data_IF_262780452418
#
_entry.id   IF_262780452418
#
_cell.length_a   1.000
_cell.length_b   1.000
_cell.length_c   1.000
_cell.angle_alpha   90.00
_cell.angle_beta   90.00
_cell.angle_gamma   90.00
#
_symmetry.space_group_name_H-M   'P 1'
#
loop_
_entity.id
_entity.type
_entity.pdbx_description
1 polymer ?
#
# COMPACT_ATOMS: atom_id res chain seq x y z
N UNK A 1 -15.81 -29.25 27.50
CA UNK A 1 -16.36 -29.53 26.42
C UNK A 1 -17.01 -28.87 25.85
N UNK A 2 -16.70 -27.68 24.63
CA UNK A 2 -17.19 -27.14 24.07
C UNK A 2 -16.91 -27.50 22.81
N UNK A 3 -17.93 -27.72 22.05
CA UNK A 3 -18.07 -28.50 20.46
C UNK A 3 -17.63 -26.79 19.70
N UNK A 4 -16.49 -27.06 18.81
CA UNK A 4 -16.58 -26.22 17.27
C UNK A 4 -17.58 -26.96 16.40
N UNK A 5 -18.61 -25.73 16.03
CA UNK A 5 -18.98 -26.13 14.58
C UNK A 5 -18.17 -25.58 13.48
N UNK A 6 -18.66 -26.44 12.22
CA UNK A 6 -17.83 -26.86 11.44
C UNK A 6 -17.53 -25.65 10.37
N UNK A 7 -16.03 -25.90 9.09
CA UNK A 7 -15.45 -25.39 8.36
C UNK A 7 -16.24 -24.22 7.56
N UNK A 8 -15.41 -23.47 7.40
CA UNK A 8 -15.60 -22.19 5.84
C UNK A 8 -15.08 -23.10 4.75
N UNK A 9 -16.15 -22.73 3.92
CA UNK A 9 -15.88 -23.27 2.99
C UNK A 9 -14.60 -22.69 1.94
N UNK A 10 -14.01 -23.68 1.29
CA UNK A 10 -12.37 -23.32 0.43
C UNK A 10 -12.67 -22.07 -0.68
N UNK A 11 -11.15 -21.54 -0.73
CA UNK A 11 -11.45 -20.67 -1.69
C UNK A 11 -11.87 -21.18 -3.04
N UNK A 12 -12.71 -20.12 -3.72
CA UNK A 12 -12.55 -20.29 -5.15
C UNK A 12 -11.75 -20.50 -5.81
N UNK A 13 -11.50 -21.39 -7.07
CA UNK A 13 -10.35 -21.27 -8.14
C UNK A 13 -10.09 -20.30 -9.09
N UNK A 14 -8.89 -19.65 -9.02
CA UNK A 14 -8.47 -19.10 -9.64
C UNK A 14 -8.45 -18.97 -11.21
N UNK A 15 -9.55 -19.42 -12.13
CA UNK A 15 -9.93 -19.71 -12.87
C UNK A 15 -11.02 -18.71 -13.65
N UNK A 16 -11.86 -17.76 -13.02
CA UNK A 16 -12.42 -16.90 -12.60
C UNK A 16 -12.60 -15.14 -13.38
N UNK A 17 -11.07 -15.33 -12.92
CA UNK A 17 -10.07 -13.60 -12.61
C UNK A 17 -10.05 -13.42 -14.45
N UNK A 18 -10.55 -14.34 -15.33
CA UNK A 18 -10.24 -13.88 -16.70
C UNK A 18 -11.41 -13.22 -17.28
N UNK A 19 -12.52 -13.32 -16.63
CA UNK A 19 -13.72 -12.45 -17.07
C UNK A 19 -14.22 -11.45 -15.88
N UNK A 20 -13.02 -10.39 -16.17
CA UNK A 20 -13.96 -8.95 -15.40
C UNK A 20 -14.58 -8.14 -16.07
N UNK A 21 -16.01 -8.43 -15.64
CA UNK A 21 -17.31 -7.96 -16.32
C UNK A 21 -16.95 -6.18 -15.96
N UNK A 22 -16.36 -5.65 -15.53
CA UNK A 22 -15.87 -4.31 -14.75
C UNK A 22 -15.17 -3.70 -15.77
N UNK A 23 -14.51 -4.41 -16.60
CA UNK A 23 -13.68 -3.45 -17.70
C UNK A 23 -15.01 -3.42 -19.03
N UNK A 24 -15.04 -4.92 -19.11
CA UNK A 24 -16.14 -4.44 -20.46
C UNK A 24 -17.43 -4.03 -19.93
N UNK A 25 -17.54 -3.68 -18.92
CA UNK A 25 -19.13 -2.78 -18.33
C UNK A 25 -18.37 -0.97 -18.90
N UNK A 26 -16.98 -0.74 -18.29
CA UNK A 26 -17.01 0.28 -18.34
C UNK A 26 -16.54 0.43 -20.53
N UNK A 27 -16.19 -0.22 -20.90
CA UNK A 27 -16.16 -0.34 -21.96
C UNK A 27 -17.37 -0.27 -23.11
N UNK A 28 -18.38 -0.84 -22.25
CA UNK A 28 -20.07 -0.81 -22.70
C UNK A 28 -20.09 0.42 -22.74
N UNK A 29 -20.17 0.56 -21.44
CA UNK A 29 -20.76 2.25 -21.28
C UNK A 29 -20.22 3.37 -21.84
N UNK A 30 -18.89 3.25 -21.79
CA UNK A 30 -18.25 4.27 -22.85
C UNK A 30 -18.73 3.92 -24.41
N UNK A 31 -19.03 3.16 -24.89
CA UNK A 31 -19.26 2.39 -26.01
C UNK A 31 -20.85 2.91 -26.65
N UNK A 32 -21.39 2.81 -25.29
CA UNK A 32 -23.06 3.01 -25.33
C UNK A 32 -23.00 5.10 -25.49
N UNK A 33 -22.50 5.81 -24.39
CA UNK A 33 -22.10 7.01 -24.45
C UNK A 33 -22.13 7.46 -25.92
N UNK A 34 -21.05 7.25 -26.55
CA UNK A 34 -20.60 7.33 -27.93
C UNK A 34 -21.65 7.06 -28.99
N UNK A 35 -22.84 5.93 -28.75
CA UNK A 35 -23.64 5.49 -29.99
C UNK A 35 -24.82 6.95 -29.39
N UNK A 36 -25.01 6.88 -28.06
CA UNK A 36 -26.42 7.57 -27.58
C UNK A 36 -26.18 9.34 -28.35
N UNK A 37 -24.79 9.90 -28.45
CA UNK A 37 -24.28 10.78 -28.92
C UNK A 37 -24.77 11.18 -30.06
N UNK A 38 -24.17 10.31 -30.83
CA UNK A 38 -24.17 10.00 -32.35
C UNK A 38 -26.03 9.51 -33.10
N UNK A 39 -26.82 9.08 -32.53
CA UNK A 39 -28.45 9.32 -32.82
C UNK A 39 -29.01 10.74 -32.34
N UNK A 40 -28.55 11.46 -31.40
CA UNK A 40 -28.84 12.94 -31.29
C UNK A 40 -28.27 13.84 -32.41
N UNK A 41 -26.90 13.44 -32.79
CA UNK A 41 -26.29 14.48 -33.74
C UNK A 41 -26.69 14.23 -34.82
N UNK A 42 -26.92 12.45 -35.37
CA UNK A 42 -27.58 12.57 -36.82
C UNK A 42 -29.45 13.12 -36.76
N UNK A 43 -30.06 13.02 -35.79
CA UNK A 43 -31.46 13.74 -35.32
C UNK A 43 -31.84 14.97 -35.68
N UNK A 44 -30.67 16.10 -35.10
CA UNK A 44 -30.73 17.54 -35.31
C UNK A 44 -29.71 18.04 -36.53
N UNK A 45 -28.88 17.08 -37.32
CA UNK A 45 -28.63 17.23 -38.70
C UNK A 45 -29.74 16.83 -39.36
N UNK A 46 -30.79 16.05 -39.13
CA UNK A 46 -32.11 16.07 -40.36
C UNK A 46 -32.79 17.69 -40.29
N UNK A 47 -32.59 18.32 -39.50
CA UNK A 47 -33.05 19.50 -39.13
C UNK A 47 -33.10 20.54 -39.49
N UNK A 48 -31.28 20.55 -40.13
CA UNK A 48 -30.66 21.90 -40.51
C UNK A 48 -30.24 22.28 -42.21
N UNK A 49 -30.00 23.87 -42.65
CA UNK A 49 -30.29 23.65 -44.21
C UNK A 49 -28.97 22.79 -44.51
N UNK A 50 -28.74 22.09 -45.80
CA UNK A 50 -28.03 21.60 -46.57
C UNK A 50 -26.18 22.49 -46.59
N UNK A 51 -26.21 23.32 -46.54
CA UNK A 51 -25.03 23.87 -45.99
C UNK A 51 -24.54 23.85 -44.42
N UNK A 52 -25.05 24.01 -43.70
CA UNK A 52 -25.14 23.35 -42.07
C UNK A 52 -25.08 22.42 -41.74
N UNK A 53 -25.22 21.43 -42.53
CA UNK A 53 -25.30 19.79 -42.42
C UNK A 53 -23.20 19.59 -43.04
N UNK A 54 -23.06 19.81 -44.01
CA UNK A 54 -21.74 19.92 -44.37
C UNK A 54 -20.51 19.96 -43.09
N UNK A 55 -20.81 21.43 -42.83
CA UNK A 55 -19.88 22.07 -41.70
C UNK A 55 -20.05 21.00 -40.67
N UNK A 56 -21.16 20.80 -40.38
CA UNK A 56 -21.22 20.05 -38.86
C UNK A 56 -20.88 18.52 -39.17
N UNK A 57 -20.95 18.01 -40.52
CA UNK A 57 -20.28 17.09 -40.37
C UNK A 57 -18.52 16.59 -40.72
N UNK A 58 -18.30 17.90 -41.29
CA UNK A 58 -16.71 18.27 -41.30
C UNK A 58 -15.93 18.13 -39.64
N UNK A 59 -17.11 19.03 -38.92
CA UNK A 59 -16.82 18.92 -37.06
C UNK A 59 -16.84 17.65 -36.42
N UNK A 60 -17.85 16.46 -36.80
CA UNK A 60 -17.94 15.41 -36.59
C UNK A 60 -16.88 14.53 -36.57
N UNK A 61 -16.44 14.61 -38.01
CA UNK A 61 -14.97 13.86 -39.01
C UNK A 61 -13.65 14.29 -38.17
N UNK A 62 -13.46 15.04 -37.88
CA UNK A 62 -12.34 16.11 -37.18
C UNK A 62 -12.51 15.42 -35.79
N UNK A 63 -13.14 15.66 -34.69
CA UNK A 63 -13.80 15.23 -33.65
C UNK A 63 -13.42 13.66 -33.51
N UNK A 64 -13.92 12.97 -34.43
CA UNK A 64 -13.61 11.51 -33.71
C UNK A 64 -12.41 11.05 -34.79
N UNK A 65 -11.81 11.65 -35.53
CA UNK A 65 -10.02 11.55 -35.80
C UNK A 65 -9.37 11.66 -34.45
N UNK A 66 -9.40 12.63 -34.24
CA UNK A 66 -8.89 13.25 -33.07
C UNK A 66 -9.50 12.06 -31.73
N UNK A 67 -10.64 11.82 -31.24
CA UNK A 67 -10.87 10.76 -30.09
C UNK A 67 -9.76 9.66 -30.73
N UNK A 68 -9.86 9.12 -31.88
CA UNK A 68 -8.94 7.42 -32.35
C UNK A 68 -7.79 7.46 -32.31
N UNK A 69 -6.83 8.85 -32.36
CA UNK A 69 -5.74 8.74 -32.15
C UNK A 69 -5.44 9.50 -30.85
N UNK A 70 -6.44 9.50 -29.70
CA UNK A 70 -5.68 10.02 -28.46
C UNK A 70 -6.25 8.38 -28.14
N UNK A 71 -7.11 7.24 -28.42
CA UNK A 71 -7.22 5.86 -27.99
C UNK A 71 -6.35 5.44 -28.51
N UNK A 72 -5.40 5.70 -29.61
CA UNK A 72 -4.38 4.49 -30.17
C UNK A 72 -2.91 5.07 -28.93
N UNK A 73 -2.81 6.60 -28.79
CA UNK A 73 -1.85 6.81 -28.08
C UNK A 73 -2.25 6.56 -26.47
N UNK A 74 -3.49 6.18 -26.04
CA UNK A 74 -3.26 5.76 -24.30
C UNK A 74 -2.99 3.70 -24.85
N UNK A 75 -3.85 3.16 -25.74
CA UNK A 75 -3.36 1.68 -25.89
C UNK A 75 -1.59 1.70 -26.00
N UNK A 76 -0.67 2.47 -26.78
CA UNK A 76 0.37 2.33 -26.58
C UNK A 76 1.14 2.77 -25.25
N UNK A 77 0.43 3.48 -24.11
CA UNK A 77 1.14 4.29 -22.86
C UNK A 77 0.48 2.82 -22.21
N UNK A 78 -0.43 2.08 -22.33
CA UNK A 78 -0.71 0.81 -21.65
C UNK A 78 0.17 0.10 -21.83
N UNK A 79 0.17 -0.65 -22.98
CA UNK A 79 1.34 -1.52 -23.34
C UNK A 79 3.01 -0.93 -22.78
N UNK A 80 3.08 0.15 -22.99
CA UNK A 80 4.73 0.49 -22.18
C UNK A 80 4.50 0.28 -20.89
N UNK A 81 3.90 0.30 -19.96
CA UNK A 81 3.57 0.32 -19.00
C UNK A 81 3.49 -0.92 -18.63
N UNK A 82 2.86 -2.35 -19.30
CA UNK A 82 2.33 -3.79 -19.10
C UNK A 82 4.17 -4.33 -19.78
N UNK A 83 5.14 -3.51 -19.96
CA UNK A 83 6.65 -3.93 -20.26
C UNK A 83 7.22 -3.80 -19.26
N UNK A 84 6.96 -2.55 -18.76
CA UNK A 84 8.14 -2.24 -16.89
C UNK A 84 7.70 -3.12 -16.01
N UNK A 85 6.17 -3.60 -16.28
CA UNK A 85 5.31 -4.58 -14.93
C UNK A 85 6.16 -6.05 -15.48
N UNK A 86 6.04 -6.48 -16.53
CA UNK A 86 6.73 -7.88 -17.08
C UNK A 86 8.16 -7.53 -16.30
N UNK A 87 8.72 -7.03 -17.07
CA UNK A 87 10.59 -6.44 -16.55
C UNK A 87 10.60 -6.85 -15.17
N UNK A 88 10.11 -5.52 -14.40
CA UNK A 88 9.52 -5.95 -13.04
C UNK A 88 9.30 -7.18 -12.46
N UNK A 89 8.11 -8.34 -13.02
CA UNK A 89 8.38 -9.29 -12.47
C UNK A 89 8.82 -10.47 -12.78
N UNK A 90 9.83 -10.57 -13.85
CA UNK A 90 11.11 -11.12 -14.30
C UNK A 90 11.78 -10.77 -13.02
N UNK A 91 12.58 -9.30 -12.56
CA UNK A 91 13.77 -9.46 -11.91
C UNK A 91 13.19 -10.10 -10.57
N UNK A 92 11.63 -9.86 -9.74
CA UNK A 92 11.61 -10.58 -8.98
C UNK A 92 11.53 -11.94 -8.74
N UNK A 93 11.06 -12.88 -10.39
CA UNK A 93 11.25 -14.56 -10.38
C UNK A 93 13.30 -14.52 -10.09
N UNK A 94 14.32 -14.14 -10.48
CA UNK A 94 15.20 -14.17 -10.53
C UNK A 94 15.59 -14.03 -8.80
N UNK A 95 15.30 -13.08 -8.09
CA UNK A 95 15.38 -12.51 -7.04
C UNK A 95 14.85 -14.29 -6.01
N UNK A 96 13.82 -14.27 -6.34
CA UNK A 96 13.08 -15.45 -5.94
C UNK A 96 13.95 -16.93 -5.52
N UNK A 97 14.49 -17.08 -7.01
CA UNK A 97 15.23 -17.79 -7.23
C UNK A 97 16.96 -17.89 -6.53
N UNK A 98 17.34 -16.55 -6.17
CA UNK A 98 18.58 -16.59 -5.76
C UNK A 98 18.37 -17.22 -4.27
N UNK A 99 17.45 -16.22 -3.79
CA UNK A 99 17.10 -16.72 -2.48
C UNK A 99 16.64 -18.61 -2.27
N UNK A 100 16.14 -18.84 -3.05
CA UNK A 100 15.82 -20.34 -3.09
C UNK A 100 17.35 -21.24 -2.62
N UNK A 101 18.04 -21.13 -4.03
CA UNK A 101 19.36 -21.42 -4.26
C UNK A 101 20.42 -21.03 -3.34
N UNK A 102 19.90 -20.06 -2.39
CA UNK A 102 21.02 -19.73 -1.25
C UNK A 102 20.75 -20.73 0.06
N UNK A 103 19.45 -20.73 0.24
CA UNK A 103 18.93 -21.50 0.92
C UNK A 103 19.21 -23.17 0.79
N UNK A 104 19.83 -23.44 -0.81
CA UNK A 104 19.80 -25.01 -0.59
C UNK A 104 21.50 -24.99 -0.69
N UNK A 105 21.95 -24.19 -0.95
CA UNK A 105 23.57 -24.14 -0.45
C UNK A 105 24.10 -24.02 1.02
N UNK A 106 23.27 -23.54 1.86
CA UNK A 106 23.21 -23.40 3.00
C UNK A 106 22.77 -25.00 3.45
N UNK A 107 21.54 -25.65 3.35
CA UNK A 107 21.80 -26.84 3.75
C UNK A 107 22.42 -28.19 2.77
N UNK A 108 23.13 -27.71 2.12
CA UNK A 108 24.22 -28.81 1.09
C UNK A 108 25.27 -28.72 2.26
N UNK A 109 26.08 -27.60 2.68
CA UNK A 109 27.21 -27.33 3.57
C UNK A 109 26.62 -28.49 5.52
N UNK A 110 25.49 -28.11 5.49
CA UNK A 110 24.85 -28.83 6.52
C UNK A 110 25.39 -30.77 6.67
N UNK A 111 25.04 -31.23 5.40
CA UNK A 111 25.12 -32.60 5.13
C UNK A 111 26.76 -33.00 4.86
N UNK A 112 27.71 -32.48 4.17
CA UNK A 112 29.29 -32.51 4.08
C UNK A 112 29.87 -32.72 5.29
N UNK A 113 29.66 -32.65 6.49
CA UNK A 113 30.34 -32.84 7.99
C UNK A 113 30.07 -34.18 8.77
N UNK A 114 29.40 -35.10 7.71
CA UNK A 114 28.74 -36.14 8.14
C UNK A 114 29.21 -37.87 7.62
N UNK A 115 31.11 -37.76 8.04
CA UNK A 115 31.43 -39.29 7.62
C UNK A 115 32.67 -39.20 8.08
N UNK A 116 33.55 -39.05 9.30
CA UNK A 116 34.78 -40.05 9.39
C UNK A 116 34.59 -40.63 11.07
N UNK A 117 34.88 -41.64 11.23
CA UNK A 117 34.77 -41.92 12.70
C UNK A 117 36.07 -42.87 13.65
N UNK A 118 35.78 -42.63 14.94
CA UNK A 118 36.07 -43.10 16.18
C UNK A 118 38.07 -42.43 16.19
N UNK A 119 37.96 -41.84 17.92
CA UNK A 119 38.53 -42.58 18.82
C UNK A 119 38.48 -42.22 19.97
N UNK A 120 38.12 -42.72 20.97
CA UNK A 120 37.70 -42.10 22.43
C UNK A 120 38.59 -41.19 23.66
N UNK A 121 37.37 -40.48 23.65
CA UNK A 121 37.90 -40.52 25.63
C UNK A 121 36.74 -39.57 26.17
N UNK A 122 36.46 -39.91 27.20
CA UNK A 122 35.55 -39.69 28.36
C UNK A 122 35.09 -37.72 28.54
N UNK A 123 33.86 -37.76 29.14
CA UNK A 123 33.88 -36.04 29.65
C UNK A 123 32.25 -35.88 29.19
N UNK A 124 31.59 -35.09 30.34
CA UNK A 124 30.10 -35.42 30.88
C UNK A 124 28.43 -34.38 29.98
N UNK A 125 27.87 -35.26 29.65
CA UNK A 125 26.92 -34.46 29.13
C UNK A 125 26.49 -33.20 29.54
N UNK A 126 26.12 -32.05 28.76
CA UNK A 126 25.13 -30.70 29.02
C UNK A 126 24.75 -30.56 28.11
N UNK A 127 23.61 -29.83 28.04
CA UNK A 127 22.58 -29.62 26.75
C UNK A 127 22.87 -28.78 25.74
N UNK A 128 22.76 -29.14 24.52
CA UNK A 128 23.34 -28.12 23.52
C UNK A 128 22.01 -27.63 22.71
N UNK A 129 21.55 -26.10 23.11
CA UNK A 129 20.52 -25.47 22.98
C UNK A 129 20.81 -25.27 21.53
N UNK A 130 19.85 -25.15 20.63
CA UNK A 130 19.91 -24.67 18.94
C UNK A 130 20.01 -23.48 19.57
N UNK A 131 21.20 -23.19 18.22
CA UNK A 131 21.28 -22.10 18.49
C UNK A 131 20.86 -21.31 17.27
N UNK A 132 20.01 -20.18 17.33
CA UNK A 132 19.36 -19.33 16.71
C UNK A 132 19.74 -18.37 16.81
N UNK A 133 20.42 -18.48 15.06
CA UNK A 133 20.75 -17.10 14.48
C UNK A 133 20.64 -15.66 15.49
N UNK A 134 21.42 -14.87 16.29
CA UNK A 134 20.39 -13.76 16.99
C UNK A 134 20.38 -12.87 15.76
N UNK A 135 18.97 -12.40 15.89
CA UNK A 135 18.49 -11.31 15.50
C UNK A 135 19.27 -10.04 15.38
N UNK A 136 19.57 -9.28 14.28
CA UNK A 136 20.58 -8.17 15.07
C UNK A 136 20.21 -7.80 15.98
N UNK A 137 20.93 -7.29 17.36
CA UNK A 137 20.41 -6.60 18.65
C UNK A 137 20.37 -5.21 18.40
N UNK A 138 18.76 -4.80 18.60
CA UNK A 138 18.70 -3.55 18.66
C UNK A 138 20.06 -2.55 19.57
N UNK A 139 20.89 -2.28 18.25
CA UNK A 139 21.58 -1.01 18.89
C UNK A 139 21.40 -0.55 20.30
N UNK A 140 21.55 -0.79 21.37
CA UNK A 140 21.39 -0.22 22.32
C UNK A 140 22.62 0.97 22.54
N UNK A 141 22.31 2.46 22.04
CA UNK A 141 22.98 3.25 22.48
C UNK A 141 22.48 3.51 23.87
N UNK A 142 23.23 3.12 24.72
CA UNK A 142 22.70 3.48 26.11
C UNK A 142 23.61 5.01 26.30
N UNK A 143 22.88 5.95 25.25
CA UNK A 143 23.36 7.67 25.46
C UNK A 143 21.57 7.73 26.34
N UNK A 144 21.07 8.83 27.14
CA UNK A 144 20.08 9.09 27.68
C UNK A 144 19.61 10.39 26.14
N UNK A 145 18.73 9.61 25.60
CA UNK A 145 18.09 10.12 24.35
C UNK A 145 16.77 10.67 25.39
N UNK A 146 16.75 11.28 26.39
CA UNK A 146 15.78 11.87 27.01
C UNK A 146 14.98 13.18 26.05
N UNK A 147 14.87 12.19 25.12
CA UNK A 147 13.54 13.08 24.80
C UNK A 147 12.46 12.86 25.10
N UNK A 148 12.71 14.06 26.87
CA UNK A 148 11.19 14.76 26.92
C UNK A 148 11.66 15.52 25.52
N UNK A 149 10.71 15.12 25.02
CA UNK A 149 9.81 15.53 24.11
C UNK A 149 8.72 16.00 25.20
N UNK A 150 8.71 17.14 25.88
CA UNK A 150 7.94 17.61 26.47
C UNK A 150 6.66 17.99 25.97
N UNK A 151 5.48 17.21 26.69
CA UNK A 151 3.95 17.02 26.31
C UNK A 151 3.47 18.44 25.75
N UNK A 152 4.43 19.20 25.94
CA UNK A 152 3.90 20.79 25.83
C UNK A 152 3.70 21.23 24.16
N UNK A 153 3.55 20.05 23.07
CA UNK A 153 2.91 20.62 21.80
C UNK A 153 2.03 19.65 21.65
N UNK A 154 1.45 18.37 22.45
CA UNK A 154 0.16 17.70 22.17
C UNK A 154 -0.56 17.71 22.98
N UNK A 155 -1.72 17.82 22.71
CA UNK A 155 -3.10 17.35 23.62
C UNK A 155 -4.32 17.31 22.78
N UNK A 156 -4.13 15.92 23.53
CA UNK A 156 -6.08 15.62 23.23
C UNK A 156 -7.49 15.55 23.97
N UNK A 157 -7.95 16.54 23.35
CA UNK A 157 -9.30 16.75 23.77
C UNK A 157 -10.13 15.60 24.38
N UNK A 158 -9.87 14.59 23.35
CA UNK A 158 -11.01 13.61 22.95
C UNK A 158 -9.81 12.13 22.86
N UNK A 159 -10.50 10.90 23.08
CA UNK A 159 -9.73 10.00 21.83
C UNK A 159 -9.32 9.78 20.61
N UNK A 160 -10.49 10.96 19.94
CA UNK A 160 -10.18 10.81 18.60
C UNK A 160 -10.30 12.51 17.96
N UNK A 161 -9.42 12.95 18.63
CA UNK A 161 -9.01 14.46 18.49
C UNK A 161 -8.05 14.77 19.18
N UNK A 162 -6.62 15.52 18.47
CA UNK A 162 -5.67 15.71 19.43
C UNK A 162 -5.54 17.17 18.49
N UNK A 163 -4.88 17.97 19.44
CA UNK A 163 -4.13 19.22 18.78
C UNK A 163 -2.80 19.50 19.20
N UNK A 164 -1.82 19.96 17.84
CA UNK A 164 -0.89 19.23 18.06
C UNK A 164 -0.08 21.06 17.22
N UNK A 165 0.77 21.29 18.54
CA UNK A 165 1.78 22.40 17.66
C UNK A 165 2.46 22.30 16.48
N UNK A 166 2.56 23.17 15.80
CA UNK A 166 3.23 23.44 14.26
C UNK A 166 4.52 23.08 14.75
N UNK A 167 5.71 23.80 15.68
CA UNK A 167 7.04 23.35 15.74
C UNK A 167 6.86 22.38 16.47
N UNK A 168 5.95 21.41 16.98
CA UNK A 168 6.48 19.79 17.45
C UNK A 168 6.01 19.20 15.98
N UNK A 169 5.83 19.13 15.05
CA UNK A 169 4.49 18.34 14.24
C UNK A 169 6.35 19.11 12.92
N UNK A 170 6.52 19.96 13.10
CA UNK A 170 7.86 20.03 12.37
C UNK A 170 8.80 19.55 12.74
N UNK A 171 9.22 19.65 13.97
CA UNK A 171 10.61 18.94 14.50
C UNK A 171 10.81 16.93 14.62
N UNK A 172 9.61 16.78 14.92
CA UNK A 172 9.21 15.54 14.63
C UNK A 172 9.41 14.96 13.05
N UNK A 173 8.85 15.83 12.26
CA UNK A 173 8.93 15.65 10.50
C UNK A 173 10.36 15.60 10.10
N UNK A 174 11.35 16.51 11.04
CA UNK A 174 12.59 16.71 10.95
C UNK A 174 13.15 15.51 11.03
N UNK A 175 13.07 14.48 11.82
CA UNK A 175 14.07 12.88 12.46
C UNK A 175 13.21 12.29 11.54
N UNK A 176 13.39 12.32 10.43
CA UNK A 176 13.03 11.05 9.48
C UNK A 176 13.56 9.48 10.14
N UNK A 177 15.25 9.32 10.16
CA UNK A 177 15.00 7.93 11.01
C UNK A 177 14.38 7.44 12.20
N UNK A 178 14.19 8.49 13.01
CA UNK A 178 13.30 8.32 14.53
C UNK A 178 11.82 7.70 14.17
N UNK A 179 11.09 8.59 12.65
CA UNK A 179 9.12 7.97 12.45
C UNK A 179 9.96 6.97 11.89
N UNK A 180 10.86 6.37 11.03
CA UNK A 180 11.00 5.02 10.05
C UNK A 180 10.97 4.34 11.23
N UNK A 181 11.73 4.42 12.54
CA UNK A 181 11.59 3.39 13.51
C UNK A 181 10.36 3.61 14.63
N UNK A 182 9.90 4.05 14.52
CA UNK A 182 8.69 4.29 15.48
C UNK A 182 7.68 3.36 15.31
N UNK A 183 7.21 2.89 14.02
CA UNK A 183 6.12 1.76 13.47
C UNK A 183 6.38 1.17 12.48
N UNK A 184 6.04 -0.46 12.26
CA UNK A 184 6.51 -0.82 11.00
C UNK A 184 5.11 -1.03 10.47
N UNK A 185 5.28 -0.74 9.30
CA UNK A 185 4.43 -0.10 8.09
C UNK A 185 4.11 -1.60 6.72
N UNK A 186 2.91 -2.01 7.29
CA UNK A 186 2.63 -3.43 6.31
C UNK A 186 1.82 -2.99 5.41
N UNK A 187 2.05 -3.32 4.30
CA UNK A 187 0.33 -3.23 3.03
C UNK A 187 -0.31 -4.26 3.09
N UNK A 188 -1.83 -3.80 3.86
CA UNK A 188 -2.73 -4.85 3.73
C UNK A 188 -3.57 -4.56 2.41
N UNK A 189 -3.41 -6.05 1.84
CA UNK A 189 -4.42 -6.13 0.69
C UNK A 189 -5.49 -6.72 1.03
N UNK A 190 -6.66 -6.27 0.20
CA UNK A 190 -7.88 -7.41 0.30
C UNK A 190 -8.28 -7.27 -1.17
N UNK A 191 -9.27 -8.25 -1.47
CA UNK A 191 -9.17 -8.21 -2.90
C UNK A 191 -8.56 -8.38 -4.10
N UNK A 192 -6.70 -8.56 -3.77
CA UNK A 192 -6.17 -8.21 -4.66
C UNK A 192 -5.47 -6.76 -5.07
N UNK A 193 -6.18 -5.25 -3.83
CA UNK A 193 -6.11 -4.24 -3.88
C UNK A 193 -5.54 -4.00 -2.50
N UNK A 194 -4.57 -3.09 -2.70
CA UNK A 194 -4.24 -2.53 -1.21
C UNK A 194 -5.27 -1.33 -0.52
N UNK A 195 -5.50 -2.27 0.32
CA UNK A 195 -6.87 -1.45 1.57
C UNK A 195 -6.37 -0.41 2.20
N UNK A 196 -5.20 -0.59 2.33
CA UNK A 196 -4.27 0.05 3.37
C UNK A 196 -2.90 0.02 3.92
N UNK A 197 -2.48 0.39 4.96
CA UNK A 197 -1.09 0.12 5.67
C UNK A 197 -1.55 -0.61 7.27
N UNK A 198 -1.47 -1.29 7.55
CA UNK A 198 -1.20 -1.75 9.03
C UNK A 198 0.15 -1.73 9.53
N UNK A 199 -0.25 -1.02 11.22
CA UNK A 199 0.89 -0.65 11.79
C UNK A 199 1.09 -1.64 13.11
N UNK A 200 2.27 -1.84 12.71
CA UNK A 200 2.82 -2.98 13.86
C UNK A 200 4.76 -2.38 14.85
N UNK A 201 4.34 -3.05 16.15
CA UNK A 201 5.78 -2.61 16.87
C UNK A 201 6.14 -1.04 16.87
N UNK A 202 4.61 -0.42 17.31
CA UNK A 202 4.87 1.14 17.49
C UNK A 202 5.45 0.81 19.07
N UNK A 203 6.58 2.12 18.64
CA UNK A 203 7.56 2.15 19.89
C UNK A 203 6.85 2.94 21.12
N UNK A 204 6.87 2.59 22.04
CA UNK A 204 6.67 2.99 23.51
C UNK A 204 7.65 4.39 23.52
N UNK A 205 6.97 5.73 23.56
CA UNK A 205 7.58 7.22 23.30
C UNK A 205 6.77 7.41 21.46
N UNK A 206 6.87 6.92 20.91
CA UNK A 206 6.47 7.59 19.89
C UNK A 206 5.32 8.55 19.39
N UNK A 207 5.58 9.32 18.30
CA UNK A 207 4.27 10.26 18.47
C UNK A 207 3.17 9.38 18.11
N UNK A 208 3.21 8.37 17.01
CA UNK A 208 2.31 7.46 16.67
C UNK A 208 1.07 6.90 18.07
N UNK A 209 2.01 6.62 18.82
CA UNK A 209 1.78 5.81 20.29
C UNK A 209 0.87 6.93 20.90
N UNK A 210 1.48 8.55 20.87
CA UNK A 210 0.85 9.37 22.19
C UNK A 210 -0.37 10.40 21.17
N UNK A 211 -0.68 9.77 19.75
CA UNK A 211 -1.70 10.08 19.07
C UNK A 211 -2.70 9.04 19.44
N UNK A 212 -2.01 7.92 20.15
CA UNK A 212 -3.61 6.70 20.17
C UNK A 212 -3.72 5.95 19.19
N UNK A 213 -2.61 5.52 18.33
CA UNK A 213 -2.29 4.51 17.80
C UNK A 213 -2.61 3.35 18.33
N UNK A 214 -2.16 2.22 17.98
CA UNK A 214 -2.44 0.83 18.42
C UNK A 214 -2.40 -0.05 17.49
N UNK A 215 -1.05 -1.47 18.16
CA UNK A 215 -0.54 -2.18 17.04
C UNK A 215 -1.73 -2.83 16.39
N UNK A 216 -2.01 -3.22 15.28
CA UNK A 216 -3.10 -3.73 14.57
C UNK A 216 -4.10 -3.00 13.84
N UNK A 217 -3.93 -1.21 14.25
CA UNK A 217 -5.05 -0.77 13.77
C UNK A 217 -4.32 -0.58 11.29
N UNK A 218 -5.37 -0.65 11.12
CA UNK A 218 -5.17 -0.31 9.75
C UNK A 218 -5.37 1.04 9.11
N UNK A 219 -4.29 1.47 8.78
CA UNK A 219 -4.97 2.87 8.09
C UNK A 219 -5.34 2.78 6.42
N UNK A 220 -6.56 3.24 6.47
CA UNK A 220 -7.14 2.97 4.65
C UNK A 220 -6.77 4.39 4.19
N UNK A 221 -7.23 5.80 5.01
CA UNK A 221 -6.74 7.13 4.41
C UNK A 221 -6.56 8.22 5.32
N UNK A 222 -5.99 9.34 4.73
CA UNK A 222 -5.25 10.22 5.80
C UNK A 222 -5.51 11.52 4.59
N UNK A 223 -6.32 12.60 5.31
CA UNK A 223 -7.00 13.91 4.56
C UNK A 223 -7.85 13.29 3.27
N UNK A 224 -8.50 12.32 3.48
CA UNK A 224 -9.57 11.55 2.37
C UNK A 224 -9.04 11.07 1.29
N UNK A 225 -6.96 11.04 1.39
CA UNK A 225 -6.45 10.48 0.43
C UNK A 225 -6.29 8.82 0.53
N UNK A 226 -6.82 8.18 0.05
CA UNK A 226 -6.79 6.82 0.45
C UNK A 226 -5.35 5.81 -0.25
N UNK A 227 -5.01 5.03 0.99
CA UNK A 227 -3.36 4.75 1.35
C UNK A 227 -3.42 3.42 0.02
N UNK A 228 -3.94 3.27 -1.16
CA UNK A 228 -4.24 1.76 -1.53
C UNK A 228 -2.88 2.01 -2.85
N UNK A 229 -1.85 2.81 -2.48
CA UNK A 229 -0.48 2.28 -3.45
C UNK A 229 0.62 2.66 -2.29
N UNK A 230 1.96 2.21 -2.08
CA UNK A 230 3.43 2.70 -1.52
C UNK A 230 3.45 3.82 -1.75
N UNK A 231 3.22 4.36 -3.20
CA UNK A 231 3.29 5.60 -3.82
C UNK A 231 2.60 6.82 -3.11
N UNK A 232 1.19 6.52 -3.10
CA UNK A 232 0.41 7.34 -2.65
C UNK A 232 1.00 7.60 -0.87
N UNK A 233 1.23 6.27 0.15
CA UNK A 233 1.51 6.54 0.98
C UNK A 233 2.59 7.90 1.58
N UNK A 234 3.78 7.64 0.38
CA UNK A 234 4.66 8.22 0.79
C UNK A 234 4.35 9.82 0.22
N UNK A 235 3.66 9.81 -0.71
CA UNK A 235 3.34 11.48 -1.72
C UNK A 235 2.38 12.25 -0.54
N UNK A 236 1.54 11.18 0.35
CA UNK A 236 0.41 12.09 1.21
C UNK A 236 1.75 12.85 2.50
N UNK A 237 1.94 11.69 3.17
CA UNK A 237 3.47 12.32 3.95
C UNK A 237 4.49 13.15 3.68
N UNK A 238 4.59 13.49 2.48
CA UNK A 238 5.84 14.66 1.54
C UNK A 238 4.83 16.27 1.76
N UNK A 239 3.09 15.78 0.99
CA UNK A 239 2.52 16.62 1.07
C UNK A 239 2.16 17.02 2.49
N UNK A 240 1.90 16.29 3.72
CA UNK A 240 1.68 16.75 4.55
C UNK A 240 2.76 18.03 5.21
N UNK A 241 4.02 17.22 4.59
CA UNK A 241 5.50 18.24 5.26
C UNK A 241 5.50 19.39 4.28
N UNK A 242 4.97 19.53 3.50
CA UNK A 242 5.04 20.71 2.68
C UNK A 242 3.75 21.62 2.41
N UNK A 243 2.84 21.41 2.58
CA UNK A 243 1.59 21.58 2.93
C UNK A 243 0.60 22.16 4.01
N UNK A 244 0.85 22.79 4.74
CA UNK A 244 0.41 23.17 6.32
C UNK A 244 -1.01 23.19 6.33
N UNK A 245 -1.55 21.89 6.51
CA UNK A 245 -2.91 21.75 7.28
C UNK A 245 -3.01 22.26 8.38
N UNK A 246 -4.20 22.95 8.56
CA UNK A 246 -4.72 23.46 9.81
C UNK A 246 -5.24 22.20 10.50
N UNK A 247 -5.80 21.17 9.42
CA UNK A 247 -6.38 19.89 9.98
C UNK A 247 -6.23 19.01 9.36
N UNK A 248 -5.51 17.81 10.55
CA UNK A 248 -5.28 16.27 9.59
C UNK A 248 -6.61 15.21 9.92
N UNK A 249 -6.87 14.03 9.06
CA UNK A 249 -7.43 13.70 9.04
C UNK A 249 -7.32 12.05 8.55
N UNK A 250 -7.73 10.94 10.07
CA UNK A 250 -6.64 9.74 9.15
C UNK A 250 -7.92 8.58 9.76
N UNK A 251 -8.68 7.97 8.78
CA UNK A 251 -9.40 6.76 8.68
C UNK A 251 -8.47 5.80 8.52
N UNK A 252 -9.16 4.89 9.69
CA UNK A 252 -8.53 3.59 10.49
C UNK A 252 -9.60 2.55 10.31
N UNK A 253 -9.18 1.08 10.73
CA UNK A 253 -9.69 -0.02 10.97
C UNK A 253 -9.02 0.00 12.36
N UNK A 254 -9.99 -0.79 13.18
CA UNK A 254 -9.52 -1.20 14.33
C UNK A 254 -10.57 -2.43 14.86
N UNK A 255 -10.24 -3.40 15.04
CA UNK A 255 -10.97 -4.62 15.41
C UNK A 255 -12.18 -5.40 14.14
N UNK A 256 -11.93 -4.52 13.02
CA UNK A 256 -13.53 -4.35 12.55
C UNK A 256 -14.22 -3.32 12.29
N UNK A 257 -14.09 -2.40 12.71
CA UNK A 257 -14.70 -1.27 13.22
C UNK A 257 -13.95 0.07 12.85
N UNK A 258 -14.76 0.79 11.77
CA UNK A 258 -14.04 2.26 11.34
C UNK A 258 -14.13 3.24 12.32
N UNK A 259 -12.88 3.79 12.64
CA UNK A 259 -12.67 5.00 12.94
C UNK A 259 -11.41 5.95 12.57
N UNK A 260 -12.11 7.48 13.02
CA UNK A 260 -11.72 8.46 12.06
C UNK A 260 -10.53 9.29 13.38
N UNK A 261 -9.58 9.69 13.11
CA UNK A 261 -8.70 10.33 14.31
C UNK A 261 -8.69 12.14 13.56
N UNK A 262 -8.99 13.07 14.38
CA UNK A 262 -8.84 14.35 13.83
C UNK A 262 -7.45 14.87 14.33
N UNK A 263 -6.37 15.46 13.80
CA UNK A 263 -5.63 15.82 14.20
C UNK A 263 -5.58 17.53 13.84
N UNK A 264 -5.79 18.71 15.11
CA UNK A 264 -5.82 20.02 14.76
C UNK A 264 -4.21 20.22 14.53
N UNK A 265 -3.63 21.34 13.85
CA UNK A 265 -2.28 21.69 13.77
C UNK A 265 -2.26 23.50 13.81
N UNK A 266 -2.10 23.60 15.08
CA UNK A 266 -2.08 24.96 15.77
C UNK A 266 -0.66 25.72 15.49
#
# INVERSE_FOLDING_TARGET
MPTYPASSPPPARLRDLRRDRSILALAAALCGAISAAGIVAVAVASQLSTDHRDHALGEATATLASATQQLEAARHEIAAQDRELEATRRELRELRRDVRDGSRCKKRKHDKHGKHGKHHRHGPRHEGTLQVMPAPAPATFSGPVTTTITHAGLSCPSEHHCQLHREFVDATLSQPEALARSARVVPSIRDGVQAGVKLYGIESGSLLKQLGFKNGDLVRAVNDQPMTSMGEATETVVNLARDPQPTVTVTLERKGEELTKRFDIL
#
